data_IF_157033612542
#
_entry.id   IF_157033612542
#
_cell.length_a   1.000
_cell.length_b   1.000
_cell.length_c   1.000
_cell.angle_alpha   90.00
_cell.angle_beta   90.00
_cell.angle_gamma   90.00
#
_symmetry.space_group_name_H-M   'P 1'
#
loop_
_entity.id
_entity.type
_entity.pdbx_description
1 polymer ?
#
# COMPACT_ATOMS: atom_id res chain seq x y z
N UNK A 1 -28.09 23.80 29.00
CA UNK A 1 -26.65 22.62 28.31
C UNK A 1 -25.94 23.64 27.99
N UNK A 2 -24.64 23.74 28.92
CA UNK A 2 -23.76 24.81 28.47
C UNK A 2 -22.61 24.53 27.14
N UNK A 3 -22.37 25.33 26.33
CA UNK A 3 -21.97 25.58 25.01
C UNK A 3 -20.40 24.82 25.59
N UNK A 4 -19.81 25.49 26.74
CA UNK A 4 -18.46 25.43 27.13
C UNK A 4 -17.75 23.95 26.80
N UNK A 5 -18.41 23.19 27.30
CA UNK A 5 -17.97 21.31 27.58
C UNK A 5 -17.05 21.17 25.71
N UNK A 6 -18.19 21.82 24.61
CA UNK A 6 -17.75 21.41 23.25
C UNK A 6 -17.12 21.53 22.56
N UNK A 7 -16.21 22.97 22.63
CA UNK A 7 -15.38 24.16 22.74
C UNK A 7 -13.38 23.54 22.52
N UNK A 8 -14.14 23.02 23.66
CA UNK A 8 -12.20 22.03 23.99
C UNK A 8 -12.53 20.62 23.93
N UNK A 9 -13.40 20.11 23.88
CA UNK A 9 -13.68 18.71 23.14
C UNK A 9 -13.30 18.33 21.85
N UNK A 10 -13.29 19.24 21.07
CA UNK A 10 -13.45 19.37 19.33
C UNK A 10 -12.13 19.04 19.26
N UNK A 11 -11.08 20.54 19.85
CA UNK A 11 -9.90 20.24 19.05
C UNK A 11 -8.92 19.35 19.75
N UNK A 12 -9.27 19.02 21.04
CA UNK A 12 -8.54 17.36 21.76
C UNK A 12 -8.79 16.48 21.22
N UNK A 13 -9.94 16.78 20.66
CA UNK A 13 -10.41 15.13 19.93
C UNK A 13 -9.84 15.05 18.85
N UNK A 14 -9.51 16.13 17.86
CA UNK A 14 -8.48 16.26 16.42
C UNK A 14 -7.37 16.06 16.91
N UNK A 15 -7.11 16.37 17.74
CA UNK A 15 -4.93 16.83 18.31
C UNK A 15 -5.08 15.32 18.57
N UNK A 16 -5.65 13.96 19.10
CA UNK A 16 -5.60 12.67 19.46
C UNK A 16 -5.61 11.99 18.02
N UNK A 17 -6.50 12.13 17.23
CA UNK A 17 -6.65 11.30 16.18
C UNK A 17 -5.86 11.68 15.30
N UNK A 18 -5.14 13.33 15.10
CA UNK A 18 -3.98 13.87 14.28
C UNK A 18 -2.79 13.04 14.53
N UNK A 19 -2.51 12.44 15.86
CA UNK A 19 -1.30 12.31 16.62
C UNK A 19 -1.31 10.50 16.41
N UNK A 20 -2.46 10.08 16.25
CA UNK A 20 -2.61 8.48 16.06
C UNK A 20 -2.64 7.90 14.81
N UNK A 21 -2.98 9.26 13.72
CA UNK A 21 -2.89 8.78 12.25
C UNK A 21 -1.68 9.10 11.95
N UNK A 22 -0.57 9.88 12.37
CA UNK A 22 0.81 10.25 12.67
C UNK A 22 1.44 8.93 13.06
N UNK A 23 1.30 8.53 14.35
CA UNK A 23 1.94 7.28 14.64
C UNK A 23 1.55 5.95 13.71
N UNK A 24 0.57 5.95 13.29
CA UNK A 24 -0.40 4.80 12.32
C UNK A 24 0.44 4.45 10.98
N UNK A 25 0.57 6.05 10.32
CA UNK A 25 1.02 6.31 9.25
C UNK A 25 2.37 6.06 9.17
N UNK A 26 3.69 6.29 10.38
CA UNK A 26 5.13 6.23 10.32
C UNK A 26 4.68 4.54 10.45
N UNK A 27 4.10 3.73 11.34
CA UNK A 27 4.51 2.67 11.48
C UNK A 27 3.98 1.75 9.93
N UNK A 28 3.00 2.14 9.25
CA UNK A 28 2.28 1.57 7.86
C UNK A 28 3.58 1.82 6.97
N UNK A 29 4.38 2.98 7.04
CA UNK A 29 5.74 3.29 6.09
C UNK A 29 6.48 2.29 6.69
N UNK A 30 6.69 1.84 7.79
CA UNK A 30 8.26 1.10 8.44
C UNK A 30 7.84 -0.54 7.98
N UNK A 31 6.36 -0.75 7.80
CA UNK A 31 6.34 -2.34 7.69
C UNK A 31 6.24 -2.48 6.25
N UNK A 32 6.80 -2.03 5.36
CA UNK A 32 6.44 -1.91 3.91
C UNK A 32 5.68 -2.47 3.66
N UNK A 33 5.01 -2.44 2.22
CA UNK A 33 3.41 -3.01 1.72
C UNK A 33 2.80 -3.50 2.80
N UNK A 34 1.33 -3.40 1.60
CA UNK A 34 0.21 -4.73 2.17
C UNK A 34 -0.41 -4.56 1.10
N UNK A 35 0.09 -5.72 0.39
CA UNK A 35 -0.57 -6.26 -1.09
C UNK A 35 -0.21 -7.80 -0.90
N UNK A 36 -1.60 -8.16 -0.54
CA UNK A 36 -1.34 -10.16 -0.44
C UNK A 36 -2.06 -10.55 -1.14
N UNK A 37 -1.55 -11.38 -2.44
CA UNK A 37 -1.68 -12.05 -3.82
C UNK A 37 -1.18 -10.92 -4.99
N UNK A 38 -0.49 -9.79 -4.99
CA UNK A 38 -0.30 -8.82 -6.29
C UNK A 38 1.01 -9.30 -5.87
N UNK A 39 1.17 -9.42 -7.45
CA UNK A 39 2.91 -9.10 -7.70
C UNK A 39 3.14 -7.48 -8.51
N UNK A 40 4.49 -7.16 -8.96
CA UNK A 40 5.08 -6.05 -9.34
C UNK A 40 6.20 -6.68 -10.23
N UNK A 41 5.33 -6.59 -11.78
CA UNK A 41 6.48 -7.47 -12.68
C UNK A 41 6.73 -6.17 -14.10
N UNK A 42 7.83 -6.47 -13.80
CA UNK A 42 9.24 -5.53 -15.38
C UNK A 42 8.02 -6.03 -16.95
N UNK A 43 7.71 -4.65 -17.87
CA UNK A 43 7.09 -4.75 -18.51
C UNK A 43 8.22 -5.13 -20.10
N UNK A 44 9.68 -4.88 -19.17
CA UNK A 44 10.74 -5.12 -20.28
C UNK A 44 11.21 -6.64 -19.92
N UNK A 45 11.58 -7.04 -19.06
CA UNK A 45 12.37 -8.16 -18.89
C UNK A 45 11.56 -9.31 -17.81
N UNK A 46 10.12 -9.26 -17.40
CA UNK A 46 9.38 -10.06 -16.87
C UNK A 46 9.68 -10.33 -15.82
N UNK A 47 11.19 -9.66 -15.07
CA UNK A 47 11.39 -10.12 -13.81
C UNK A 47 10.01 -9.54 -12.74
N UNK A 48 9.78 -10.54 -11.75
CA UNK A 48 8.82 -9.67 -10.28
C UNK A 48 8.97 -10.13 -9.45
N UNK A 49 8.50 -9.72 -8.41
CA UNK A 49 8.40 -9.80 -7.37
C UNK A 49 7.05 -9.29 -6.48
N UNK A 50 6.77 -9.65 -5.30
CA UNK A 50 6.01 -9.54 -4.60
C UNK A 50 5.47 -8.32 -4.34
N UNK A 51 3.95 -7.71 -4.57
CA UNK A 51 4.20 -6.23 -4.70
C UNK A 51 4.64 -5.40 -3.02
N UNK A 52 3.66 -6.37 -2.38
CA UNK A 52 3.57 -5.67 -0.66
C UNK A 52 5.51 -5.84 -0.62
N UNK A 53 6.49 -6.24 -0.51
CA UNK A 53 8.27 -6.33 -0.75
C UNK A 53 8.42 -4.54 -1.82
N UNK A 54 7.40 -4.20 -2.54
CA UNK A 54 7.78 -2.82 -3.25
C UNK A 54 7.43 -2.29 -2.85
N UNK A 55 7.11 -1.98 -1.78
CA UNK A 55 6.19 -0.56 -0.37
C UNK A 55 4.86 -0.41 -1.13
N UNK A 56 4.10 -1.58 -2.66
CA UNK A 56 3.02 -1.30 -2.47
C UNK A 56 1.62 -1.67 -1.69
N UNK A 57 0.78 -0.78 -1.49
CA UNK A 57 -0.69 -0.95 -0.58
C UNK A 57 -1.52 -1.05 -1.70
N UNK A 58 -2.19 -2.28 -1.33
CA UNK A 58 -3.52 -2.89 -2.11
C UNK A 58 -4.56 -3.48 -1.82
N UNK A 59 -5.94 -2.85 -1.07
CA UNK A 59 -7.06 -3.21 -0.52
C UNK A 59 -7.87 -3.54 -1.58
N UNK A 60 -8.47 -4.67 -1.79
CA UNK A 60 -9.56 -4.70 -2.15
C UNK A 60 -9.75 -4.22 -3.47
N UNK A 61 -8.49 -4.15 -4.73
CA UNK A 61 -8.34 -3.50 -5.84
C UNK A 61 -8.73 -4.08 -6.74
N UNK A 62 -9.11 -4.29 -8.24
CA UNK A 62 -9.15 -4.85 -9.06
C UNK A 62 -8.34 -4.24 -10.25
N UNK A 63 -8.18 -5.04 -11.22
CA UNK A 63 -7.02 -5.03 -12.18
C UNK A 63 -5.80 -4.86 -12.38
N UNK A 64 -5.28 -4.90 -13.36
CA UNK A 64 -4.01 -4.28 -13.87
C UNK A 64 -3.52 -3.15 -14.12
N UNK A 65 -2.40 -2.46 -13.39
CA UNK A 65 -2.19 -1.53 -13.30
C UNK A 65 -0.96 -1.45 -13.60
N UNK A 66 -0.44 -0.50 -14.91
CA UNK A 66 0.68 -0.06 -14.86
C UNK A 66 1.43 1.36 -14.44
N UNK A 67 2.82 1.47 -14.11
CA UNK A 67 3.85 2.45 -13.00
C UNK A 67 4.23 2.54 -13.67
N UNK A 68 5.30 3.47 -13.01
CA UNK A 68 6.74 3.83 -13.73
C UNK A 68 7.67 2.96 -11.95
N UNK A 69 8.62 2.50 -12.40
CA UNK A 69 9.00 1.61 -11.10
C UNK A 69 11.00 1.39 -11.42
N UNK A 70 11.46 0.94 -10.65
CA UNK A 70 12.92 0.85 -10.66
C UNK A 70 12.88 -1.00 -10.70
N UNK A 71 13.31 -1.24 -11.75
CA UNK A 71 13.22 -2.84 -11.93
C UNK A 71 14.58 -3.04 -10.95
N UNK A 72 15.16 -4.19 -9.82
CA UNK A 72 15.88 -4.45 -9.45
C UNK A 72 17.09 -5.37 -10.14
N UNK A 73 16.24 -5.66 -11.46
CA UNK A 73 17.25 -6.80 -12.71
C UNK A 73 17.55 -5.76 -13.53
N UNK A 74 16.92 -4.92 -14.77
CA UNK A 74 16.81 -4.16 -15.18
C UNK A 74 18.21 -2.57 -14.75
N UNK A 75 17.71 -2.34 -13.36
CA UNK A 75 18.44 -1.40 -12.39
C UNK A 75 18.62 0.22 -13.04
N UNK A 76 17.40 0.01 -14.10
CA UNK A 76 16.74 1.43 -14.25
C UNK A 76 15.20 1.69 -14.46
N UNK A 77 14.45 2.86 -14.46
CA UNK A 77 13.56 2.78 -14.57
C UNK A 77 12.88 2.60 -15.54
N UNK A 78 11.59 1.88 -15.82
CA UNK A 78 11.22 0.79 -16.69
C UNK A 78 9.37 0.65 -15.89
N UNK A 79 8.75 0.51 -17.35
CA UNK A 79 7.13 0.65 -16.83
C UNK A 79 7.04 -0.83 -16.18
N UNK A 80 6.50 -0.85 -15.06
CA UNK A 80 6.08 -2.07 -14.48
C UNK A 80 4.29 -2.39 -14.59
N UNK A 81 3.77 -3.51 -14.58
CA UNK A 81 2.77 -3.76 -14.01
C UNK A 81 2.65 -4.29 -12.85
N UNK A 82 1.31 -4.26 -12.15
CA UNK A 82 1.04 -4.10 -10.91
C UNK A 82 -0.27 -5.33 -10.83
N UNK A 83 -0.04 -6.51 -11.26
CA UNK A 83 -1.07 -7.31 -11.81
C UNK A 83 -1.58 -8.47 -10.20
N UNK A 84 -2.44 -9.16 -10.38
CA UNK A 84 -2.86 -10.40 -9.49
C UNK A 84 -1.58 -11.30 -9.89
N UNK A 85 -1.21 -11.62 -8.69
CA UNK A 85 -0.09 -12.81 -8.72
C UNK A 85 -0.83 -14.38 -9.04
N UNK A 86 -1.24 -14.83 -10.43
CA UNK A 86 -1.57 -16.16 -10.36
C UNK A 86 -1.47 -17.00 -9.51
N UNK A 87 -0.14 -17.40 -8.92
CA UNK A 87 0.21 -18.34 -7.80
C UNK A 87 -0.12 -18.43 -6.71
N UNK A 88 -0.62 -16.74 -6.36
CA UNK A 88 -1.35 -16.96 -5.32
C UNK A 88 -2.85 -17.44 -4.74
N UNK A 89 -3.34 -17.45 -6.48
CA UNK A 89 -4.95 -17.94 -6.59
C UNK A 89 -4.78 -19.12 -6.35
N UNK A 90 -3.70 -20.14 -6.53
CA UNK A 90 -3.77 -21.55 -6.55
C UNK A 90 -3.54 -21.76 -5.44
N UNK A 91 -2.81 -21.34 -4.26
CA UNK A 91 -2.53 -21.77 -3.21
C UNK A 91 -3.63 -21.64 -2.31
N UNK A 92 -4.82 -20.89 -3.00
CA UNK A 92 -6.35 -20.81 -1.85
C UNK A 92 -7.59 -21.18 -2.80
N UNK A 93 -7.56 -22.80 -3.30
CA UNK A 93 -8.46 -23.06 -3.79
C UNK A 93 -9.98 -22.29 -3.20
N UNK A 94 -11.11 -21.64 -3.57
CA UNK A 94 -12.02 -21.10 -2.94
C UNK A 94 -12.74 -22.30 -2.71
#
# INVERSE_FOLDING_TARGET
MNPIHLTWIIPLFFLSLFGFFAILSAIISRTGGYAPGWRIRCTTCGHHKPAAEAGIIRVAAAGTKYTLGRCSHCRKLRLVAIEKDPDAAAEHPA
#
